data_IF_680808530720
#
_entry.id   IF_680808530720
#
_cell.length_a   1.000
_cell.length_b   1.000
_cell.length_c   1.000
_cell.angle_alpha   90.00
_cell.angle_beta   90.00
_cell.angle_gamma   90.00
#
_symmetry.space_group_name_H-M   'P 1'
#
loop_
_entity.id
_entity.type
_entity.pdbx_description
1 polymer ?
#
# COMPACT_ATOMS: atom_id res chain seq x y z
N UNK A 1 3.26 12.40 10.15
CA UNK A 1 3.05 11.27 11.13
C UNK A 1 1.58 10.85 10.17
N UNK A 2 1.15 10.23 9.42
CA UNK A 2 0.18 8.78 8.64
C UNK A 2 0.34 7.77 7.93
N UNK A 3 1.40 7.51 7.91
CA UNK A 3 1.41 5.97 7.43
C UNK A 3 1.02 4.98 7.33
N UNK A 4 0.70 4.64 8.98
CA UNK A 4 -0.22 3.20 9.62
C UNK A 4 -1.46 3.46 9.14
N UNK A 5 -1.86 4.54 8.72
CA UNK A 5 -3.38 4.94 8.24
C UNK A 5 -3.84 4.74 7.00
N UNK A 6 -2.18 5.21 6.14
CA UNK A 6 -2.31 4.75 4.81
C UNK A 6 -2.51 3.50 4.16
N UNK A 7 -1.81 2.35 5.29
CA UNK A 7 -1.64 1.18 4.76
C UNK A 7 -2.72 0.55 5.42
N UNK A 8 -3.63 0.79 6.71
CA UNK A 8 -4.97 0.49 6.72
C UNK A 8 -6.33 0.46 6.02
N UNK A 9 -6.11 1.46 5.19
CA UNK A 9 -7.14 2.14 4.33
C UNK A 9 -7.18 0.72 3.24
N UNK A 10 -5.39 1.05 2.49
CA UNK A 10 -5.21 0.31 1.44
C UNK A 10 -5.72 -1.43 1.74
N UNK A 11 -5.35 -1.99 3.09
CA UNK A 11 -5.85 -3.12 3.06
C UNK A 11 -7.44 -3.48 3.14
N UNK A 12 -7.81 -2.28 3.62
CA UNK A 12 -9.24 -2.31 4.04
C UNK A 12 -10.00 -2.21 2.56
N UNK A 13 -9.37 -1.63 1.52
CA UNK A 13 -9.92 -1.47 0.20
C UNK A 13 -8.88 -2.52 -0.67
N UNK A 14 -8.19 -3.14 -0.60
CA UNK A 14 -7.99 -4.18 -1.36
C UNK A 14 -7.32 -5.53 -0.55
N UNK A 15 -9.01 -6.39 0.13
CA UNK A 15 -8.74 -7.31 0.63
C UNK A 15 -8.62 -8.91 0.40
N UNK A 16 -7.97 -9.16 -1.73
CA UNK A 16 -7.72 -9.91 -1.94
C UNK A 16 -6.12 -9.87 -2.05
N UNK A 17 -5.35 -9.50 -1.70
CA UNK A 17 -4.11 -9.12 -1.63
C UNK A 17 -3.25 -9.79 -0.72
N UNK A 18 -3.77 -10.06 0.34
CA UNK A 18 -3.67 -10.93 1.59
C UNK A 18 -4.76 -11.65 2.22
N UNK A 19 -4.93 -12.95 1.24
CA UNK A 19 -6.11 -13.99 2.45
C UNK A 19 -5.68 -14.42 3.47
N UNK A 20 -6.87 -14.14 4.35
CA UNK A 20 -6.59 -14.22 6.04
C UNK A 20 -6.65 -12.92 6.42
N UNK A 21 -6.69 -11.72 6.01
CA UNK A 21 -5.61 -10.86 6.58
C UNK A 21 -6.88 -9.91 7.99
N UNK A 22 -7.00 -10.32 8.87
CA UNK A 22 -7.57 -9.65 9.98
C UNK A 22 -6.76 -8.57 10.39
N UNK A 23 -7.54 -7.68 10.83
CA UNK A 23 -6.91 -6.04 11.38
C UNK A 23 -6.10 -6.31 12.49
N UNK A 24 -6.14 -6.82 13.24
CA UNK A 24 -6.04 -7.62 14.63
C UNK A 24 -4.13 -8.11 14.71
N UNK A 25 -4.52 -9.20 13.51
CA UNK A 25 -2.91 -9.66 13.60
C UNK A 25 -1.78 -9.40 12.87
N UNK A 26 -2.34 -7.85 12.10
CA UNK A 26 -1.07 -7.21 11.63
C UNK A 26 -0.66 -5.64 12.62
N UNK A 27 -1.85 -5.51 13.37
CA UNK A 27 -1.66 -4.27 14.49
C UNK A 27 -0.28 -3.75 15.06
N UNK A 28 0.38 -4.87 15.68
CA UNK A 28 1.48 -4.82 16.23
C UNK A 28 2.93 -5.17 15.22
N UNK A 29 2.47 -5.48 14.04
CA UNK A 29 3.60 -5.29 13.17
C UNK A 29 3.59 -3.91 11.90
N UNK A 30 1.81 -3.43 12.35
CA UNK A 30 2.54 -1.92 11.89
C UNK A 30 3.06 -0.91 12.72
N UNK A 31 2.91 -1.24 14.28
CA UNK A 31 3.14 -0.57 15.37
C UNK A 31 5.07 -0.33 15.26
N UNK A 32 5.84 -0.92 15.03
CA UNK A 32 7.28 -1.19 14.88
C UNK A 32 7.32 -0.35 13.93
N UNK A 33 7.39 -0.59 12.57
CA UNK A 33 7.52 0.80 11.40
C UNK A 33 7.08 2.12 11.92
N UNK A 34 6.00 2.08 12.48
CA UNK A 34 5.30 3.52 12.58
C UNK A 34 6.65 4.08 13.94
N UNK A 35 6.55 3.42 14.79
CA UNK A 35 7.47 3.97 16.12
C UNK A 35 8.54 3.87 15.19
N UNK A 36 8.96 3.42 14.25
CA UNK A 36 10.70 3.24 13.87
C UNK A 36 10.39 4.82 13.07
N UNK A 37 9.91 5.35 12.28
CA UNK A 37 9.58 6.61 11.35
C UNK A 37 9.38 7.71 12.59
N UNK A 38 8.83 7.25 13.61
CA UNK A 38 8.80 8.35 14.66
C UNK A 38 9.95 9.21 15.03
N UNK A 39 10.69 7.92 15.18
CA UNK A 39 12.17 8.04 15.78
C UNK A 39 13.05 8.85 14.96
N UNK A 40 13.60 7.61 13.63
CA UNK A 40 14.33 8.18 12.74
C UNK A 40 13.79 8.86 11.42
N UNK A 41 12.32 9.31 10.71
CA UNK A 41 11.95 9.98 10.44
C UNK A 41 11.18 9.43 9.27
N UNK A 42 10.34 9.78 8.29
CA UNK A 42 9.67 8.97 7.28
C UNK A 42 10.52 8.15 5.94
N UNK A 43 9.53 7.04 5.97
CA UNK A 43 10.10 5.83 4.90
C UNK A 43 9.90 6.55 3.76
N UNK A 44 11.54 6.05 2.77
CA UNK A 44 11.00 6.22 1.35
C UNK A 44 10.15 5.57 0.36
N UNK A 45 8.91 5.24 0.01
CA UNK A 45 8.41 4.61 -0.97
C UNK A 45 8.59 4.97 -2.62
N UNK A 46 8.80 4.44 -3.34
CA UNK A 46 9.05 4.27 -4.32
C UNK A 46 7.56 3.74 -5.10
N UNK A 47 7.42 4.32 -6.13
CA UNK A 47 5.69 4.32 -6.78
C UNK A 47 6.58 3.98 -8.38
N UNK A 48 5.96 3.18 -9.20
CA UNK A 48 6.14 3.01 -10.68
C UNK A 48 4.62 2.48 -11.26
N UNK A 49 4.93 3.80 -12.08
CA UNK A 49 3.44 4.22 -13.10
C UNK A 49 4.37 4.03 -14.39
N UNK A 50 3.26 2.93 -15.04
CA UNK A 50 3.22 2.83 -16.63
C UNK A 50 1.72 4.18 -17.16
N UNK A 51 1.84 5.00 -18.20
CA UNK A 51 1.18 4.56 -18.96
C UNK A 51 0.76 3.62 -20.30
N UNK A 52 -0.49 3.30 -20.63
CA UNK A 52 -0.59 2.34 -21.31
C UNK A 52 -1.93 3.10 -22.13
N UNK A 53 -1.57 3.48 -23.88
CA UNK A 53 -2.52 3.99 -25.10
C UNK A 53 -3.07 2.97 -25.73
N UNK A 54 -4.14 2.38 -25.68
CA UNK A 54 -4.13 1.34 -26.58
C UNK A 54 -5.53 2.36 -27.62
N UNK A 55 -4.98 1.82 -29.24
CA UNK A 55 -6.01 2.13 -30.00
C UNK A 55 -6.33 0.92 -31.04
N UNK A 56 -7.71 1.01 -31.33
CA UNK A 56 -8.26 -0.07 -32.01
C UNK A 56 -7.73 -0.19 -33.69
N UNK A 57 -7.10 -1.59 -33.75
CA UNK A 57 -6.82 -1.23 -35.20
C UNK A 57 -7.32 -1.06 -36.17
N UNK A 58 -6.94 -0.42 -37.24
CA UNK A 58 -7.99 -0.50 -38.19
C UNK A 58 -8.02 -1.60 -39.36
N UNK A 59 -8.90 -2.28 -39.62
CA UNK A 59 -9.30 -3.34 -40.01
C UNK A 59 -8.92 -3.09 -41.77
N UNK A 60 -8.07 -3.97 -42.23
CA UNK A 60 -7.72 -3.78 -43.52
C UNK A 60 -8.66 -4.83 -44.37
#
# INVERSE_FOLDING_TARGET
>A
MTDAGAVIHFLRKVIWTVPGSTVEQYRDRLREPHEEAETEGPFVTRSSRALVEARKPERA
#
